data_IF_535510669879
#
_entry.id   IF_535510669879
#
_cell.length_a   1.000
_cell.length_b   1.000
_cell.length_c   1.000
_cell.angle_alpha   90.00
_cell.angle_beta   90.00
_cell.angle_gamma   90.00
#
_symmetry.space_group_name_H-M   'P 1'
#
loop_
_entity.id
_entity.type
_entity.pdbx_description
1 polymer ?
#
# COMPACT_ATOMS: atom_id res chain seq x y z
N UNK A 1 12.95 16.27 -7.04
CA UNK A 1 11.72 16.64 -6.96
C UNK A 1 11.55 14.99 -8.12
N UNK A 2 11.23 13.69 -7.46
CA UNK A 2 10.67 12.85 -7.95
C UNK A 2 9.07 12.79 -9.24
N UNK A 3 10.02 13.22 -10.32
CA UNK A 3 8.77 12.87 -11.73
C UNK A 3 8.71 11.57 -11.99
N UNK A 4 7.22 11.07 -11.29
CA UNK A 4 6.43 10.06 -12.25
C UNK A 4 5.80 10.38 -13.07
N UNK A 5 6.39 9.56 -14.09
CA UNK A 5 5.97 9.49 -15.14
C UNK A 5 4.68 8.00 -15.25
N UNK A 6 3.45 8.79 -15.53
CA UNK A 6 2.49 7.86 -15.35
C UNK A 6 2.12 6.60 -16.09
N UNK A 7 3.21 5.31 -15.88
CA UNK A 7 3.07 4.16 -16.17
C UNK A 7 3.01 3.62 -14.85
N UNK A 8 2.62 3.73 -13.53
CA UNK A 8 2.83 3.48 -12.54
C UNK A 8 1.51 2.63 -12.52
N UNK A 9 1.25 0.89 -11.84
CA UNK A 9 0.71 -0.02 -11.90
C UNK A 9 -0.85 0.54 -10.77
N UNK A 10 -1.69 0.49 -11.19
CA UNK A 10 -3.16 1.04 -10.54
C UNK A 10 -3.04 0.92 -9.00
N UNK A 11 -2.89 -0.17 -8.66
CA UNK A 11 -2.38 -0.56 -7.33
C UNK A 11 -1.02 -0.56 -6.55
N UNK A 12 0.03 0.13 -7.23
CA UNK A 12 1.30 0.92 -6.28
C UNK A 12 0.47 2.12 -6.31
N UNK A 13 0.43 2.98 -7.16
CA UNK A 13 -0.01 4.47 -6.87
C UNK A 13 -1.58 4.37 -5.52
N UNK A 14 -2.09 3.96 -5.61
CA UNK A 14 -2.84 3.89 -4.50
C UNK A 14 -2.24 3.62 -2.89
N UNK A 15 -1.39 2.41 -3.01
CA UNK A 15 -0.38 1.82 -1.82
C UNK A 15 0.19 3.44 -1.44
N UNK A 16 1.15 3.59 -2.93
CA UNK A 16 1.84 4.98 -2.39
C UNK A 16 1.07 6.34 -1.59
N UNK A 17 -0.44 6.46 -1.95
CA UNK A 17 -1.28 7.02 -1.70
C UNK A 17 -1.58 7.04 -0.54
N UNK A 18 -1.80 6.04 0.32
CA UNK A 18 -2.16 5.55 1.86
C UNK A 18 -1.41 5.72 2.38
N UNK A 19 0.09 5.70 1.78
CA UNK A 19 1.37 5.77 2.40
C UNK A 19 1.58 7.27 2.78
N UNK A 20 1.51 8.34 2.37
CA UNK A 20 1.52 9.96 1.91
C UNK A 20 0.87 10.40 3.05
N UNK A 21 -0.39 9.78 3.09
CA UNK A 21 -2.08 9.95 3.78
C UNK A 21 -1.41 9.53 5.58
N UNK A 22 -1.00 8.27 5.58
CA UNK A 22 -0.74 7.92 6.78
C UNK A 22 0.55 8.87 7.72
N UNK A 23 1.76 9.89 6.87
CA UNK A 23 2.56 10.01 7.05
C UNK A 23 2.14 11.73 7.76
N UNK A 24 1.62 12.17 6.66
CA UNK A 24 1.40 13.81 6.90
C UNK A 24 0.24 14.07 7.53
N UNK A 25 -0.81 13.02 7.71
CA UNK A 25 -2.22 13.42 8.19
C UNK A 25 -1.82 12.37 9.80
N UNK A 26 -1.15 11.84 9.78
CA UNK A 26 -0.98 10.88 11.39
C UNK A 26 -2.01 10.32 11.31
N UNK A 27 -3.06 9.79 10.77
CA UNK A 27 -4.35 9.16 10.92
C UNK A 27 -3.97 7.59 11.34
N UNK A 28 -5.15 7.17 12.80
CA UNK A 28 -4.95 5.78 12.85
C UNK A 28 -5.66 4.81 12.08
N UNK A 29 -4.84 3.84 11.26
CA UNK A 29 -5.14 2.26 10.85
C UNK A 29 -6.81 2.35 10.34
N UNK A 30 -7.41 2.69 11.57
CA UNK A 30 -9.11 2.70 11.35
C UNK A 30 -9.73 3.90 10.56
N UNK A 31 -8.90 5.08 10.57
CA UNK A 31 -9.58 5.97 9.92
C UNK A 31 -8.66 6.00 8.47
N UNK A 32 -7.72 6.11 8.06
CA UNK A 32 -7.26 5.21 6.63
C UNK A 32 -8.30 4.08 6.19
N UNK A 33 -8.47 3.25 6.99
CA UNK A 33 -9.58 2.13 6.21
C UNK A 33 -10.39 2.78 6.16
N UNK A 34 -11.16 3.98 6.59
CA UNK A 34 -12.76 4.03 5.91
C UNK A 34 -12.27 5.11 5.15
N UNK A 35 -11.31 6.02 5.47
CA UNK A 35 -10.89 6.82 3.89
C UNK A 35 -10.87 6.29 3.01
N UNK A 36 -10.22 5.66 2.48
CA UNK A 36 -9.48 4.53 1.67
C UNK A 36 -10.98 3.71 1.28
N UNK A 37 -12.38 2.95 1.83
CA UNK A 37 -12.73 2.43 1.54
C UNK A 37 -12.27 0.62 1.64
N UNK A 38 -11.08 0.58 2.40
CA UNK A 38 -10.51 -0.97 2.16
C UNK A 38 -10.59 -1.59 3.60
N UNK A 39 -9.94 -2.72 3.86
CA UNK A 39 -10.09 -3.18 4.91
C UNK A 39 -9.00 -2.96 5.73
N UNK A 40 -9.38 -2.75 7.68
CA UNK A 40 -8.22 -2.59 8.40
C UNK A 40 -7.03 -3.27 8.19
N UNK A 41 -7.34 -4.76 7.93
CA UNK A 41 -6.19 -5.43 7.42
C UNK A 41 -5.73 -5.32 6.45
N UNK A 42 -5.61 -4.81 5.54
CA UNK A 42 -5.09 -4.71 4.25
C UNK A 42 -4.03 -3.25 4.57
N UNK A 43 -4.58 -2.48 5.68
CA UNK A 43 -3.97 -0.99 5.83
C UNK A 43 -2.37 -1.52 7.16
N UNK A 44 -3.46 -2.60 7.87
CA UNK A 44 -2.16 -3.28 8.31
C UNK A 44 -1.07 -4.37 7.96
N UNK A 45 -1.43 -4.64 7.64
CA UNK A 45 -0.47 -5.65 6.47
C UNK A 45 0.53 -4.79 5.10
N UNK A 46 -0.27 -3.39 5.34
CA UNK A 46 0.61 -2.53 4.15
C UNK A 46 1.83 -1.95 4.77
N UNK A 47 1.17 -1.38 6.07
CA UNK A 47 2.14 -0.72 6.75
C UNK A 47 3.31 -1.82 7.55
N UNK A 48 2.69 -2.99 8.01
CA UNK A 48 3.53 -3.81 8.76
C UNK A 48 4.43 -4.55 7.43
N UNK A 49 4.51 -3.92 6.60
CA UNK A 49 5.53 -4.74 5.04
C UNK A 49 6.50 -3.40 4.98
N UNK A 50 5.46 -1.98 5.02
CA UNK A 50 6.42 -0.60 4.56
C UNK A 50 7.30 -1.01 5.89
N UNK A 51 7.18 -1.04 7.40
CA UNK A 51 8.01 -1.21 8.80
C UNK A 51 8.94 -2.38 8.31
N UNK A 52 8.63 -3.33 8.13
CA UNK A 52 9.92 -4.76 7.75
C UNK A 52 10.74 -4.74 6.74
N UNK A 53 10.44 -4.20 5.79
CA UNK A 53 10.83 -4.43 4.67
C UNK A 53 11.38 -2.78 3.52
N UNK A 54 11.32 -1.87 4.12
CA UNK A 54 11.05 -0.71 3.33
C UNK A 54 10.30 -0.60 1.89
N UNK A 55 9.28 -1.35 1.62
CA UNK A 55 8.92 -1.96 0.17
C UNK A 55 7.14 -1.71 0.82
N UNK A 56 6.56 -1.49 -0.02
CA UNK A 56 4.86 -1.44 -0.58
C UNK A 56 4.20 -2.20 -1.64
N UNK A 57 5.56 -2.89 -2.44
CA UNK A 57 4.96 -3.70 -3.55
C UNK A 57 4.08 -5.33 -3.24
N UNK A 58 2.88 -5.60 -4.00
CA UNK A 58 2.56 -6.98 -3.62
C UNK A 58 3.93 -8.18 -3.58
N UNK A 59 3.03 -8.82 -2.68
CA UNK A 59 4.46 -10.09 -2.75
C UNK A 59 3.92 -10.52 -4.41
N UNK A 60 4.66 -11.26 -5.11
CA UNK A 60 4.49 -11.84 -6.62
C UNK A 60 3.74 -12.99 -6.03
N UNK A 61 2.26 -12.98 -6.53
CA UNK A 61 1.52 -14.23 -6.36
C UNK A 61 2.87 -15.01 -7.00
N UNK A 62 2.84 -16.31 -6.00
CA UNK A 62 3.03 -17.18 -6.13
C UNK A 62 2.51 -18.26 -7.25
N UNK A 63 2.28 -18.53 -8.57
CA UNK A 63 1.90 -18.85 -9.73
C UNK A 63 1.09 -20.39 -9.23
N UNK A 64 0.01 -20.77 -9.48
CA UNK A 64 -0.55 -22.36 -10.10
C UNK A 64 0.62 -22.65 -10.84
N UNK A 65 1.75 -23.40 -10.35
CA UNK A 65 2.26 -24.19 -10.63
C UNK A 65 1.62 -25.60 -11.23
N UNK A 66 1.04 -25.70 -12.30
CA UNK A 66 0.45 -27.13 -13.16
C UNK A 66 1.86 -27.94 -13.05
N UNK A 67 1.52 -29.19 -12.15
CA UNK A 67 2.00 -30.23 -12.20
C UNK A 67 2.33 -30.89 -13.46
#
# INVERSE_FOLDING_TARGET
>A
MRSHLATGQPSLDFREKIIDVYFTERLSVRKLAKRFGVSKSFIETLLKRLRETGDIQPKPHGGWRSA
#
